data_IF_224979521195
#
_entry.id   IF_224979521195
#
_cell.length_a   1.000
_cell.length_b   1.000
_cell.length_c   1.000
_cell.angle_alpha   90.00
_cell.angle_beta   90.00
_cell.angle_gamma   90.00
#
_symmetry.space_group_name_H-M   'P 1'
#
loop_
_entity.id
_entity.type
_entity.pdbx_description
1 polymer ?
#
# COMPACT_ATOMS: atom_id res chain seq x y z
N UNK A 1 44.53 -34.94 -18.05
CA UNK A 1 42.78 -34.78 -18.68
C UNK A 1 42.34 -34.19 -17.16
N UNK A 2 41.89 -33.45 -17.08
CA UNK A 2 40.61 -32.68 -16.19
C UNK A 2 39.35 -32.98 -16.86
N UNK A 3 38.42 -33.69 -16.29
CA UNK A 3 36.83 -33.69 -16.21
C UNK A 3 35.90 -32.54 -16.23
N UNK A 4 35.77 -32.19 -16.70
CA UNK A 4 34.63 -30.44 -16.49
C UNK A 4 33.61 -31.27 -15.92
N UNK A 5 33.43 -30.65 -14.70
CA UNK A 5 32.26 -31.08 -13.79
C UNK A 5 30.67 -30.40 -14.51
N UNK A 6 30.23 -31.26 -14.92
CA UNK A 6 28.66 -30.67 -15.74
C UNK A 6 28.11 -30.10 -14.47
N UNK A 7 27.34 -29.24 -14.62
CA UNK A 7 26.35 -28.51 -13.37
C UNK A 7 25.09 -29.05 -13.81
N UNK A 8 25.07 -29.90 -12.84
CA UNK A 8 23.43 -30.17 -13.14
C UNK A 8 22.37 -29.19 -12.44
N UNK A 9 21.69 -28.59 -13.37
CA UNK A 9 20.75 -28.00 -13.29
C UNK A 9 19.34 -28.18 -12.79
N UNK A 10 19.34 -27.81 -11.91
CA UNK A 10 18.31 -27.80 -10.71
C UNK A 10 17.10 -26.76 -11.64
N UNK A 11 16.68 -27.54 -12.88
CA UNK A 11 15.33 -26.87 -13.08
C UNK A 11 14.21 -27.08 -12.57
N UNK A 12 14.00 -26.18 -11.59
CA UNK A 12 12.59 -26.27 -10.38
C UNK A 12 11.82 -26.64 -11.27
N UNK A 13 10.57 -27.39 -11.60
CA UNK A 13 9.67 -27.81 -12.28
C UNK A 13 8.43 -26.43 -11.60
N UNK A 14 8.65 -25.73 -12.67
CA UNK A 14 7.31 -24.78 -11.98
C UNK A 14 6.17 -25.31 -12.17
N UNK A 15 5.42 -25.94 -11.35
CA UNK A 15 4.09 -26.09 -11.48
C UNK A 15 2.79 -25.51 -11.95
N UNK A 16 3.60 -24.25 -12.00
CA UNK A 16 2.08 -23.51 -11.94
C UNK A 16 0.58 -23.38 -11.01
N UNK A 17 1.42 -24.04 -9.80
CA UNK A 17 0.74 -23.26 -9.12
C UNK A 17 1.54 -22.86 -8.06
N UNK A 18 1.27 -21.38 -8.33
CA UNK A 18 1.23 -20.37 -7.17
C UNK A 18 0.18 -20.35 -6.20
N UNK A 19 0.65 -21.37 -5.35
CA UNK A 19 -0.33 -20.61 -4.09
C UNK A 19 0.38 -19.15 -3.58
N UNK A 20 -0.28 -18.36 -4.06
CA UNK A 20 0.51 -16.87 -3.81
C UNK A 20 -0.22 -16.63 -2.90
N UNK A 21 -0.55 -16.34 -1.57
CA UNK A 21 -1.21 -15.93 -1.03
C UNK A 21 -2.22 -14.30 -1.09
N UNK A 22 -3.17 -14.56 -1.76
CA UNK A 22 -3.93 -13.12 -2.75
C UNK A 22 -3.62 -12.27 -1.27
N UNK A 23 -2.66 -11.35 -1.59
CA UNK A 23 -2.60 -10.18 -0.71
C UNK A 23 -2.67 -9.01 -1.60
N UNK A 24 -3.41 -7.84 -0.84
CA UNK A 24 -3.71 -6.59 -1.69
C UNK A 24 -3.22 -5.34 -0.60
N UNK A 25 -2.28 -4.84 -1.29
CA UNK A 25 -1.62 -4.11 -0.48
C UNK A 25 -2.21 -2.77 -1.19
N UNK A 26 -2.49 -1.74 0.03
CA UNK A 26 -3.29 -0.26 -0.66
C UNK A 26 -2.91 0.65 0.83
N UNK A 27 -2.85 1.98 0.08
CA UNK A 27 -2.92 3.24 1.45
C UNK A 27 -4.17 4.47 1.63
N UNK A 28 -4.22 4.01 2.81
CA UNK A 28 -5.46 5.35 3.17
C UNK A 28 -4.83 6.42 3.78
N UNK A 29 -5.39 7.42 3.06
CA UNK A 29 -5.39 9.27 3.56
C UNK A 29 -6.02 9.54 4.30
N UNK A 30 -5.95 10.00 5.82
CA UNK A 30 -7.13 10.85 6.77
C UNK A 30 -6.94 12.12 6.87
N UNK A 31 -7.27 12.90 6.59
CA UNK A 31 -7.33 14.10 6.63
C UNK A 31 -7.90 15.36 7.66
N UNK A 32 -7.64 15.51 8.46
CA UNK A 32 -8.93 16.21 9.81
C UNK A 32 -8.89 17.45 9.41
N UNK A 33 -10.07 18.01 9.33
CA UNK A 33 -10.36 19.69 8.96
C UNK A 33 -9.18 20.57 9.82
N UNK A 34 -9.61 20.34 11.01
CA UNK A 34 -8.91 21.04 12.10
C UNK A 34 -7.15 21.12 12.45
N UNK A 35 -6.34 19.97 11.61
CA UNK A 35 -5.04 19.54 11.45
C UNK A 35 -4.94 19.68 9.74
N UNK A 36 -3.82 20.50 9.47
CA UNK A 36 -2.74 20.97 8.23
C UNK A 36 -2.34 19.65 7.78
N UNK A 37 -2.22 19.16 8.83
CA UNK A 37 -1.45 17.47 8.47
C UNK A 37 -2.74 16.48 8.19
N UNK A 38 -1.96 15.11 7.99
CA UNK A 38 -2.54 13.84 7.74
C UNK A 38 -2.01 12.35 8.39
N UNK A 39 -2.63 11.46 8.06
CA UNK A 39 -2.69 10.19 8.59
C UNK A 39 -2.41 9.59 7.73
N UNK A 40 -1.51 9.25 7.09
CA UNK A 40 -1.21 7.96 6.40
C UNK A 40 -1.37 6.26 7.04
N UNK A 41 -1.77 5.41 6.13
CA UNK A 41 -1.67 3.82 6.89
C UNK A 41 -1.63 3.49 5.38
N UNK A 42 -0.67 2.55 5.70
CA UNK A 42 -0.39 0.77 5.18
C UNK A 42 -1.19 0.16 5.08
N UNK A 43 -2.20 -0.61 4.47
CA UNK A 43 -3.03 -1.60 4.74
C UNK A 43 -2.99 -2.57 3.48
N UNK A 44 -2.53 -3.95 4.09
CA UNK A 44 -2.83 -4.90 3.20
C UNK A 44 -4.26 -5.35 3.73
N UNK A 45 -4.73 -6.38 2.69
CA UNK A 45 -5.90 -7.52 2.88
C UNK A 45 -5.25 -8.65 2.87
N UNK A 46 -4.98 -9.97 3.54
CA UNK A 46 -4.45 -11.18 3.30
C UNK A 46 -5.77 -12.09 3.82
N UNK A 47 -6.07 -12.59 3.20
CA UNK A 47 -6.89 -13.97 3.12
C UNK A 47 -8.59 -13.00 3.74
N UNK A 48 -8.53 -12.16 3.26
CA UNK A 48 -9.66 -11.08 3.53
C UNK A 48 -10.03 -10.27 4.63
N UNK A 49 -8.89 -10.27 5.42
CA UNK A 49 -8.75 -9.67 6.48
C UNK A 49 -7.58 -8.20 6.64
N UNK A 50 -7.99 -7.74 7.39
CA UNK A 50 -7.20 -6.00 7.24
C UNK A 50 -5.94 -6.24 8.61
N UNK A 51 -4.65 -5.87 7.95
CA UNK A 51 -3.92 -6.00 8.55
C UNK A 51 -2.85 -4.38 8.43
N UNK A 52 -2.67 -3.64 9.40
CA UNK A 52 -2.05 -2.56 9.50
C UNK A 52 -0.61 -3.14 8.84
N UNK A 53 -0.11 -1.89 8.21
CA UNK A 53 1.55 -2.35 7.99
C UNK A 53 2.49 -1.08 8.32
N UNK A 54 1.75 0.01 8.31
CA UNK A 54 2.67 1.39 9.01
C UNK A 54 1.41 2.72 8.92
N UNK A 55 1.99 3.13 9.60
CA UNK A 55 1.36 4.53 10.55
C UNK A 55 2.21 5.90 9.97
N UNK A 56 2.34 6.24 8.79
CA UNK A 56 2.38 7.63 8.79
C UNK A 56 1.92 8.83 9.20
N UNK A 57 2.78 10.08 10.24
CA UNK A 57 2.01 11.33 10.31
C UNK A 57 3.13 12.14 9.08
N UNK A 58 2.04 12.92 8.94
CA UNK A 58 2.20 14.50 7.77
C UNK A 58 2.36 15.96 8.94
N UNK A 59 3.03 16.24 8.72
CA UNK A 59 2.39 17.35 9.36
C UNK A 59 2.04 18.39 8.96
N UNK A 60 2.07 18.24 7.34
CA UNK A 60 1.49 19.43 6.88
C UNK A 60 1.05 19.47 5.25
N UNK A 61 0.51 20.29 4.45
CA UNK A 61 -0.06 19.35 3.16
C UNK A 61 0.66 18.99 2.39
N UNK A 62 2.06 20.32 2.22
CA UNK A 62 2.96 20.23 1.27
C UNK A 62 3.77 18.55 1.33
N UNK A 63 3.67 17.84 2.60
CA UNK A 63 4.20 16.55 3.07
C UNK A 63 2.87 15.69 2.16
N UNK A 64 1.85 15.80 2.49
CA UNK A 64 0.98 14.94 2.45
C UNK A 64 0.96 15.53 0.83
N UNK A 65 0.89 16.10 -0.05
CA UNK A 65 0.98 16.34 -1.36
C UNK A 65 1.93 15.52 -2.06
N UNK A 66 3.32 15.72 -1.47
CA UNK A 66 4.85 14.59 -1.95
C UNK A 66 4.06 13.28 -1.65
N UNK A 67 3.20 13.05 -0.94
CA UNK A 67 2.90 11.63 -0.25
C UNK A 67 1.90 11.08 -1.59
N UNK A 68 1.30 11.87 -1.75
CA UNK A 68 -0.21 11.99 -2.58
C UNK A 68 0.66 11.36 -4.38
N UNK A 69 1.90 12.56 -4.49
CA UNK A 69 1.97 12.23 -5.83
C UNK A 69 3.25 11.09 -6.01
N UNK A 70 4.07 10.44 -4.68
CA UNK A 70 4.40 10.12 -5.11
C UNK A 70 3.43 8.02 -5.37
N UNK A 71 1.97 8.33 -4.87
CA UNK A 71 1.42 7.08 -4.87
C UNK A 71 1.02 7.08 -6.17
N UNK A 72 0.27 8.27 -6.65
CA UNK A 72 -0.17 8.93 -8.21
C UNK A 72 0.70 8.03 -8.90
N UNK A 73 0.27 7.33 -9.69
CA UNK A 73 1.32 6.73 -10.93
C UNK A 73 -0.14 6.82 -12.30
N UNK A 74 0.01 8.19 -12.33
CA UNK A 74 -0.34 8.60 -13.87
C UNK A 74 -1.83 8.04 -14.23
N UNK A 75 -2.84 8.89 -13.02
CA UNK A 75 -3.97 8.59 -13.43
C UNK A 75 -4.89 10.28 -13.67
N UNK A 76 -4.50 10.25 -15.51
CA UNK A 76 -5.72 11.64 -15.10
C UNK A 76 -6.78 11.48 -15.12
N UNK A 77 -6.75 11.70 -13.43
CA UNK A 77 -8.23 12.05 -13.16
C UNK A 77 -8.67 13.64 -12.79
N UNK A 78 -9.63 13.92 -13.84
CA UNK A 78 -9.84 15.81 -12.91
C UNK A 78 -10.36 15.71 -11.53
N UNK A 79 -10.04 16.32 -11.11
CA UNK A 79 -10.40 17.17 -10.19
C UNK A 79 -9.46 16.68 -8.83
N UNK A 80 -8.68 16.43 -8.47
CA UNK A 80 -7.70 16.69 -7.54
C UNK A 80 -6.85 17.47 -7.70
N UNK A 81 -7.04 18.99 -7.32
CA UNK A 81 -6.05 20.31 -6.64
C UNK A 81 -5.08 20.54 -7.98
N UNK A 82 -5.40 21.47 -8.74
CA UNK A 82 -4.10 21.87 -9.49
C UNK A 82 -3.00 22.16 -9.41
N UNK A 83 -2.44 21.98 -8.13
CA UNK A 83 -1.32 22.40 -7.54
C UNK A 83 -0.49 21.11 -7.69
N UNK A 84 -1.07 19.68 -8.18
CA UNK A 84 0.18 18.48 -8.20
C UNK A 84 0.27 17.83 -9.50
N UNK A 85 0.26 18.77 -10.53
CA UNK A 85 0.37 18.67 -12.12
C UNK A 85 1.75 18.54 -12.37
N UNK A 86 2.78 19.15 -11.68
CA UNK A 86 4.47 19.50 -12.41
C UNK A 86 5.48 18.72 -11.72
N UNK A 87 5.04 17.72 -10.34
CA UNK A 87 6.31 17.00 -9.68
C UNK A 87 6.13 16.06 -10.82
N UNK A 88 7.64 15.28 -10.50
CA UNK A 88 7.70 13.94 -11.20
C UNK A 88 7.25 12.90 -10.14
N UNK A 89 6.96 11.91 -10.26
CA UNK A 89 6.18 10.97 -9.11
C UNK A 89 7.86 10.17 -8.37
N UNK A 90 8.74 10.34 -9.19
CA UNK A 90 10.17 9.80 -8.86
C UNK A 90 10.80 11.27 -7.62
N UNK A 91 10.60 12.55 -7.53
CA UNK A 91 10.90 13.71 -7.35
C UNK A 91 10.29 13.40 -5.90
N UNK A 92 8.37 12.94 -6.01
CA UNK A 92 7.64 12.69 -5.08
C UNK A 92 8.19 11.80 -4.31
N UNK A 93 8.27 10.51 -4.32
CA UNK A 93 8.97 9.48 -4.10
C UNK A 93 9.92 9.87 -3.07
N UNK A 94 11.68 10.20 -3.70
CA UNK A 94 12.19 10.78 -2.99
C UNK A 94 12.22 11.73 -1.44
N UNK A 95 11.47 12.24 -1.33
CA UNK A 95 11.34 13.16 -0.93
C UNK A 95 10.17 12.79 0.20
N UNK A 96 9.22 11.46 -0.01
CA UNK A 96 8.77 10.99 1.08
C UNK A 96 9.62 10.12 1.49
N UNK A 97 10.20 9.19 1.20
CA UNK A 97 11.46 8.04 1.36
C UNK A 97 12.37 8.93 2.58
N UNK A 98 13.28 10.50 2.65
CA UNK A 98 13.95 10.92 3.20
C UNK A 98 12.81 11.29 4.96
N UNK A 99 11.41 10.98 4.87
CA UNK A 99 10.64 11.85 5.66
C UNK A 99 10.55 10.04 7.04
N UNK A 100 10.11 10.07 7.97
CA UNK A 100 10.22 9.52 9.28
C UNK A 100 8.95 8.64 8.63
N UNK A 101 9.06 7.37 8.70
CA UNK A 101 7.88 6.62 7.99
C UNK A 101 6.91 5.74 8.84
N UNK A 102 6.94 6.36 10.33
CA UNK A 102 6.61 5.93 11.52
C UNK A 102 7.23 4.55 12.30
N UNK A 103 6.59 4.23 13.16
CA UNK A 103 7.81 3.00 13.66
C UNK A 103 7.11 1.97 13.17
N UNK A 104 8.23 0.35 13.40
CA UNK A 104 7.63 -0.92 13.20
C UNK A 104 6.05 -0.83 13.72
N UNK A 105 4.90 -1.77 13.73
CA UNK A 105 4.37 -2.03 14.25
C UNK A 105 4.26 -3.12 15.34
N UNK A 106 5.64 -4.11 14.94
CA UNK A 106 5.86 -4.89 16.09
C UNK A 106 6.60 -4.18 17.22
N UNK A 107 7.16 -3.13 17.29
CA UNK A 107 7.12 -1.96 18.26
C UNK A 107 6.06 -1.48 18.99
N UNK A 108 4.98 -0.77 18.36
CA UNK A 108 3.95 -0.52 19.41
C UNK A 108 3.00 -1.55 20.22
N UNK A 109 2.78 -0.38 20.91
CA UNK A 109 2.09 -1.65 21.94
C UNK A 109 0.79 -2.37 21.92
N UNK A 110 0.46 -3.46 21.86
CA UNK A 110 -0.90 -4.17 21.43
C UNK A 110 -1.87 -3.29 21.60
N UNK A 111 -2.28 -2.57 22.60
CA UNK A 111 -3.58 -1.70 22.99
C UNK A 111 -3.55 -0.84 22.09
N UNK A 112 -2.49 -0.27 21.79
CA UNK A 112 -2.49 0.65 21.05
C UNK A 112 -2.80 1.30 19.45
N UNK A 113 -2.51 -0.58 19.09
CA UNK A 113 -2.64 -0.78 17.48
C UNK A 113 -4.06 -0.99 17.56
N UNK A 114 -4.53 -2.22 18.51
CA UNK A 114 -5.95 -2.49 18.54
C UNK A 114 -6.70 -0.86 18.53
N UNK A 115 -6.35 0.18 19.44
CA UNK A 115 -7.12 1.54 19.49
C UNK A 115 -7.54 1.85 17.82
N UNK A 116 -6.27 1.76 17.36
CA UNK A 116 -5.74 2.35 16.09
C UNK A 116 -7.09 1.77 15.04
N UNK A 117 -6.43 0.97 14.97
CA UNK A 117 -7.90 -0.36 13.73
C UNK A 117 -9.44 -0.09 14.57
N UNK A 118 -9.41 -0.14 16.08
CA UNK A 118 -11.50 0.92 15.98
C UNK A 118 -11.58 1.62 15.56
N UNK A 119 -10.27 2.85 15.85
CA UNK A 119 -10.77 4.07 14.84
C UNK A 119 -11.20 4.15 13.42
N UNK A 120 -10.38 2.76 12.59
CA UNK A 120 -10.73 2.87 11.06
C UNK A 120 -11.88 2.06 11.09
N UNK A 121 -12.11 0.63 12.25
CA UNK A 121 -13.73 0.33 11.92
C UNK A 121 -14.50 1.45 12.15
N UNK A 122 -14.38 2.51 12.64
CA UNK A 122 -15.44 3.44 12.98
C UNK A 122 -15.56 4.01 11.58
N UNK A 123 -14.92 4.21 11.16
CA UNK A 123 -14.91 4.95 9.89
C UNK A 123 -15.36 3.97 8.64
N UNK A 124 -15.43 3.12 8.63
CA UNK A 124 -16.20 1.93 8.04
C UNK A 124 -14.53 1.00 7.25
N UNK A 125 -13.37 1.57 7.93
CA UNK A 125 -12.64 0.70 6.99
C UNK A 125 -12.00 -0.22 7.50
N UNK A 126 -12.08 -2.02 7.78
CA UNK A 126 -12.53 -2.95 8.33
C UNK A 126 -12.16 -3.96 7.73
N UNK A 127 -12.65 -5.46 7.70
CA UNK A 127 -12.40 -6.90 7.22
C UNK A 127 -13.43 -6.42 5.70
N UNK A 128 -14.89 -6.55 6.51
CA UNK A 128 -15.45 -6.42 5.15
C UNK A 128 -15.22 -5.32 4.03
N UNK A 129 -14.78 -4.38 4.31
CA UNK A 129 -14.12 -3.09 3.53
C UNK A 129 -12.88 -4.04 2.48
N UNK A 130 -11.91 -5.07 3.59
CA UNK A 130 -10.96 -5.74 3.10
C UNK A 130 -11.42 -6.87 1.98
N UNK A 131 -12.66 -7.50 2.45
CA UNK A 131 -12.97 -8.38 1.50
C UNK A 131 -13.73 -7.81 0.34
N UNK A 132 -14.20 -6.83 0.56
CA UNK A 132 -14.42 -5.82 -0.85
C UNK A 132 -13.49 -5.35 -1.65
N UNK A 133 -12.25 -4.84 -1.06
CA UNK A 133 -11.64 -4.18 -1.94
C UNK A 133 -10.92 -5.81 -2.96
N UNK A 134 -10.63 -7.00 -2.35
CA UNK A 134 -9.96 -8.12 -2.96
C UNK A 134 -10.73 -8.86 -4.16
N UNK A 135 -12.27 -8.60 -3.88
CA UNK A 135 -13.19 -9.06 -4.61
C UNK A 135 -13.26 -8.01 -5.96
N UNK A 136 -13.07 -7.08 -5.38
CA UNK A 136 -13.43 -5.73 -6.58
C UNK A 136 -11.91 -5.78 -7.36
N UNK A 137 -10.49 -5.92 -6.61
CA UNK A 137 -9.36 -6.29 -7.20
C UNK A 137 -9.24 -7.59 -7.84
N UNK A 138 -9.90 -8.85 -7.81
CA UNK A 138 -10.17 -10.02 -8.95
C UNK A 138 -11.30 -9.52 -9.93
N UNK A 139 -12.08 -9.11 -9.43
CA UNK A 139 -12.85 -8.61 -10.89
C UNK A 139 -12.49 -7.53 -11.96
N UNK A 140 -11.59 -6.87 -11.50
CA UNK A 140 -10.64 -5.88 -12.74
C UNK A 140 -9.62 -6.65 -13.63
N UNK A 141 -8.91 -7.62 -12.35
CA UNK A 141 -8.13 -8.39 -12.89
C UNK A 141 -9.14 -9.34 -14.42
N UNK A 142 -10.03 -9.87 -13.78
CA UNK A 142 -11.04 -10.89 -14.85
C UNK A 142 -11.30 -10.31 -15.96
N UNK A 143 -11.47 -8.42 -15.85
CA UNK A 143 -11.81 -7.72 -16.88
C UNK A 143 -10.42 -7.25 -17.82
N UNK A 144 -9.91 -7.01 -16.83
CA UNK A 144 -8.27 -6.92 -17.94
C UNK A 144 -8.03 -8.47 -18.76
N UNK A 145 -7.70 -10.02 -18.42
CA UNK A 145 -7.76 -10.40 -18.91
C UNK A 145 -8.47 -10.81 -20.35
N UNK A 146 -9.91 -10.94 -19.93
CA UNK A 146 -10.66 -11.05 -20.97
C UNK A 146 -10.69 -9.78 -22.52
N UNK A 147 -10.05 -8.59 -21.94
CA UNK A 147 -10.37 -7.51 -22.76
C UNK A 147 -8.72 -7.15 -23.44
#
# INVERSE_FOLDING_TARGET
MMELKEYEGTYRMDNGEREEEEYLFFTLFVQKQRFQGALEFGLTSIDMELVMDSLTIHSNGEELDDAYGALSAVTSMNNLSEKCIEKSNLLCQRKRDTRYRGPMLSELDDDFSDEVLDYLDERGVNNGFAEYIMVQAHFFEQEEYIN
#
